data_IF_747046832642
#
_entry.id   IF_747046832642
#
_cell.length_a   1.000
_cell.length_b   1.000
_cell.length_c   1.000
_cell.angle_alpha   90.00
_cell.angle_beta   90.00
_cell.angle_gamma   90.00
#
_symmetry.space_group_name_H-M   'P 1'
#
loop_
_entity.id
_entity.type
_entity.pdbx_description
1 polymer ?
#
# COMPACT_ATOMS: atom_id res chain seq x y z
N UNK A 1 1.25 -0.21 -26.02
CA UNK A 1 1.20 0.64 -24.91
C UNK A 1 2.11 1.55 -24.68
N UNK A 2 3.56 1.53 -25.18
CA UNK A 2 4.18 2.93 -25.50
C UNK A 2 4.07 3.87 -25.99
N UNK A 3 3.36 3.75 -27.26
CA UNK A 3 3.43 4.98 -28.18
C UNK A 3 1.87 5.89 -27.80
N UNK A 4 1.20 5.15 -27.07
CA UNK A 4 -0.22 6.16 -26.49
C UNK A 4 0.55 6.87 -25.22
N UNK A 5 1.35 6.50 -24.16
CA UNK A 5 2.23 7.64 -23.42
C UNK A 5 2.68 8.59 -24.08
N UNK A 6 3.06 8.42 -25.32
CA UNK A 6 4.16 9.08 -25.40
C UNK A 6 3.05 10.25 -26.42
N UNK A 7 2.14 9.75 -26.71
CA UNK A 7 1.05 10.53 -27.24
C UNK A 7 0.06 11.17 -26.09
N UNK A 8 -0.37 10.94 -25.18
CA UNK A 8 -0.61 11.61 -24.08
C UNK A 8 0.55 12.51 -23.41
N UNK A 9 1.53 12.25 -23.13
CA UNK A 9 2.37 13.60 -22.62
C UNK A 9 2.58 14.53 -23.57
N UNK A 10 2.49 14.03 -25.18
CA UNK A 10 2.68 15.82 -26.02
C UNK A 10 1.52 16.01 -26.06
N UNK A 11 -0.01 15.48 -26.24
CA UNK A 11 -1.41 16.01 -26.27
C UNK A 11 -1.73 16.81 -24.81
N UNK A 12 -1.43 16.55 -23.76
CA UNK A 12 -1.96 16.49 -22.25
C UNK A 12 -1.06 18.74 -22.50
N UNK A 13 0.03 18.22 -22.67
CA UNK A 13 1.02 19.81 -23.17
C UNK A 13 0.39 20.35 -23.94
N UNK A 14 -0.17 19.91 -25.26
CA UNK A 14 -0.54 20.15 -26.23
C UNK A 14 -1.76 21.10 -26.60
N UNK A 15 -2.73 20.41 -25.80
CA UNK A 15 -4.37 20.78 -25.80
C UNK A 15 -4.97 21.82 -24.96
N UNK A 16 -4.05 22.86 -25.09
CA UNK A 16 -4.90 24.26 -24.63
C UNK A 16 -5.55 25.02 -25.54
N UNK A 17 -6.31 24.85 -26.12
CA UNK A 17 -7.57 26.24 -26.83
C UNK A 17 -9.00 25.41 -27.33
N UNK A 18 -9.63 25.61 -26.13
CA UNK A 18 -10.49 25.50 -25.92
C UNK A 18 -11.42 25.14 -24.89
N UNK A 19 -11.63 26.60 -23.98
CA UNK A 19 -13.17 26.27 -23.17
C UNK A 19 -13.29 27.77 -22.38
N UNK A 20 -13.96 28.41 -22.76
CA UNK A 20 -14.04 29.93 -22.15
C UNK A 20 -15.67 29.60 -21.70
N UNK A 21 -15.38 30.26 -20.41
CA UNK A 21 -16.87 31.21 -19.76
C UNK A 21 -17.83 29.77 -19.17
N UNK A 22 -18.06 29.74 -17.77
CA UNK A 22 -19.04 30.82 -17.36
C UNK A 22 -18.31 30.33 -15.36
N UNK A 23 -18.19 31.74 -14.94
CA UNK A 23 -17.64 32.02 -13.62
C UNK A 23 -19.04 31.63 -12.45
N UNK A 24 -19.09 31.24 -11.29
CA UNK A 24 -19.67 32.18 -10.69
C UNK A 24 -18.91 31.72 -9.23
N UNK A 25 -18.33 32.85 -7.90
CA UNK A 25 -17.87 32.35 -6.80
C UNK A 25 -18.45 31.58 -5.53
N UNK A 26 -17.69 31.10 -5.05
CA UNK A 26 -18.05 31.43 -3.64
C UNK A 26 -16.67 30.97 -2.67
N UNK A 27 -16.69 32.25 -2.06
CA UNK A 27 -14.94 32.25 -1.15
C UNK A 27 -15.50 31.56 0.05
N UNK A 28 -14.25 30.71 0.80
CA UNK A 28 -14.31 29.92 1.85
C UNK A 28 -12.92 30.53 1.84
N UNK A 29 -11.98 31.55 2.95
CA UNK A 29 -11.13 31.36 3.37
C UNK A 29 -10.18 30.05 4.60
N UNK A 30 -9.44 29.72 3.62
CA UNK A 30 -9.10 27.92 4.39
C UNK A 30 -7.60 28.25 4.57
N UNK A 31 -7.50 28.31 5.85
CA UNK A 31 -6.16 28.21 6.63
C UNK A 31 -5.37 26.79 6.23
N UNK A 32 -3.84 27.45 6.36
CA UNK A 32 -2.73 26.53 5.51
C UNK A 32 -3.05 25.77 3.90
N UNK A 33 -2.43 26.64 3.25
CA UNK A 33 -1.53 26.85 1.59
C UNK A 33 -2.37 25.14 0.53
N UNK A 34 -2.86 24.78 0.73
CA UNK A 34 -3.41 23.23 0.26
C UNK A 34 -4.78 24.16 -1.03
N UNK A 35 -4.59 23.32 -2.08
CA UNK A 35 -5.21 23.68 -2.92
C UNK A 35 -7.02 23.21 -2.78
N UNK A 36 -8.04 23.66 -2.37
CA UNK A 36 -9.44 23.07 -2.13
C UNK A 36 -10.00 22.27 -3.04
N UNK A 37 -10.32 21.16 -2.55
CA UNK A 37 -10.91 19.92 -2.99
C UNK A 37 -11.91 20.16 -4.79
N UNK A 38 -12.41 21.11 -4.74
CA UNK A 38 -13.18 21.80 -5.98
C UNK A 38 -12.45 21.89 -7.16
N UNK A 39 -11.32 22.45 -6.74
CA UNK A 39 -10.94 23.28 -7.95
C UNK A 39 -10.80 22.42 -9.55
N UNK A 40 -10.90 23.61 -10.45
CA UNK A 40 -10.98 22.50 -11.52
C UNK A 40 -9.72 22.98 -11.90
N UNK A 41 -8.67 23.01 -11.68
CA UNK A 41 -6.86 23.45 -11.84
C UNK A 41 -6.47 22.48 -12.46
N UNK A 42 -6.10 22.72 -14.11
CA UNK A 42 -5.52 21.66 -14.77
C UNK A 42 -4.04 21.56 -13.84
N UNK A 43 -3.52 20.42 -14.29
CA UNK A 43 -2.09 20.12 -13.77
C UNK A 43 -1.36 20.85 -14.27
N UNK A 44 -0.80 21.74 -15.40
CA UNK A 44 -0.61 23.19 -15.82
C UNK A 44 -0.41 24.28 -14.73
N UNK A 45 -1.78 24.63 -14.47
CA UNK A 45 -2.16 25.77 -13.35
C UNK A 45 -1.17 25.30 -11.76
N UNK A 46 -1.77 23.81 -11.47
CA UNK A 46 -1.07 23.82 -10.57
C UNK A 46 0.55 23.63 -10.05
N UNK A 47 1.30 22.40 -11.74
CA UNK A 47 2.48 23.17 -11.78
C UNK A 47 2.89 24.98 -11.98
N UNK A 48 1.85 25.27 -12.17
CA UNK A 48 2.53 27.12 -12.67
C UNK A 48 2.36 27.97 -10.81
N UNK A 49 1.24 27.45 -10.25
CA UNK A 49 1.47 27.71 -9.07
C UNK A 49 2.89 27.55 -8.35
N UNK A 50 3.22 26.61 -8.13
CA UNK A 50 4.34 25.27 -7.59
C UNK A 50 5.31 25.99 -7.56
N UNK A 51 5.54 26.68 -8.70
CA UNK A 51 6.60 27.15 -9.91
C UNK A 51 6.72 28.32 -9.51
N UNK A 52 5.61 29.66 -8.92
CA UNK A 52 5.55 30.70 -8.18
C UNK A 52 5.96 30.65 -6.90
N UNK A 53 5.20 29.24 -6.32
CA UNK A 53 6.25 29.17 -4.86
C UNK A 53 7.28 29.11 -4.62
N UNK A 54 7.92 28.36 -5.55
CA UNK A 54 9.50 27.84 -5.50
C UNK A 54 10.85 29.32 -6.02
N UNK A 55 9.82 30.00 -6.46
CA UNK A 55 10.91 31.20 -7.39
C UNK A 55 11.52 30.61 -8.96
N UNK A 56 11.18 29.30 -9.34
CA UNK A 56 12.05 28.70 -9.99
C UNK A 56 10.79 29.09 -11.35
N UNK A 57 10.56 29.87 -12.41
CA UNK A 57 9.18 30.49 -12.97
C UNK A 57 10.15 29.47 -13.87
N UNK A 58 9.19 28.53 -14.41
CA UNK A 58 9.25 28.37 -16.30
C UNK A 58 8.35 28.90 -16.82
N UNK A 59 9.16 29.47 -17.91
CA UNK A 59 8.41 30.54 -18.76
C UNK A 59 8.09 29.43 -20.07
N UNK A 60 8.81 28.13 -19.82
CA UNK A 60 7.91 27.70 -21.36
C UNK A 60 8.28 26.03 -20.80
N UNK A 61 6.85 25.46 -20.32
CA UNK A 61 6.53 24.21 -19.44
C UNK A 61 6.51 22.69 -20.16
N UNK A 62 6.85 23.39 -21.98
CA UNK A 62 7.19 22.21 -22.75
C UNK A 62 8.62 21.59 -22.69
N UNK A 63 9.69 22.30 -22.19
CA UNK A 63 10.56 21.89 -21.77
C UNK A 63 10.95 21.01 -20.43
N UNK A 64 10.13 21.02 -19.88
CA UNK A 64 9.76 20.56 -18.68
C UNK A 64 9.95 18.30 -19.02
N UNK A 65 11.31 17.99 -18.76
CA UNK A 65 11.66 15.97 -18.99
C UNK A 65 10.50 15.59 -18.22
N UNK A 66 9.65 15.02 -18.71
CA UNK A 66 8.87 13.84 -17.87
C UNK A 66 9.40 12.61 -18.33
N UNK A 67 9.22 11.76 -17.42
CA UNK A 67 10.18 9.79 -17.54
C UNK A 67 8.76 9.19 -17.11
N UNK A 68 8.22 8.32 -17.78
CA UNK A 68 7.09 7.41 -17.09
C UNK A 68 7.67 6.66 -15.89
N UNK A 69 7.06 6.51 -15.16
CA UNK A 69 7.88 5.11 -14.29
C UNK A 69 7.17 4.14 -14.06
N UNK A 70 7.92 2.83 -14.19
CA UNK A 70 7.22 1.72 -14.10
C UNK A 70 6.68 1.18 -12.85
N UNK A 71 6.10 0.05 -12.34
CA UNK A 71 5.98 -0.97 -11.02
C UNK A 71 4.60 -0.46 -10.86
N UNK A 72 4.27 1.25 -10.57
CA UNK A 72 2.62 1.40 -10.58
C UNK A 72 1.64 0.35 -11.20
N UNK A 73 0.80 -0.64 -10.61
CA UNK A 73 -0.44 -1.26 -10.77
C UNK A 73 -1.90 -0.53 -11.21
N UNK A 74 -2.12 0.61 -10.36
CA UNK A 74 -3.05 1.12 -9.76
C UNK A 74 -3.25 2.45 -10.63
N UNK A 75 -2.04 2.86 -10.89
CA UNK A 75 -2.23 4.40 -11.06
C UNK A 75 -1.11 4.47 -12.17
N UNK A 76 -0.95 5.50 -12.93
CA UNK A 76 0.30 6.06 -14.11
C UNK A 76 1.30 7.01 -13.20
N UNK A 77 2.21 6.89 -13.18
CA UNK A 77 3.32 8.04 -12.30
C UNK A 77 4.19 8.47 -13.66
N UNK A 78 4.71 9.26 -13.34
CA UNK A 78 5.63 10.21 -14.11
C UNK A 78 6.44 11.12 -13.14
N UNK A 79 8.04 10.71 -13.23
CA UNK A 79 8.67 11.81 -12.92
C UNK A 79 9.03 12.83 -13.37
N UNK A 80 9.08 14.51 -13.22
CA UNK A 80 9.37 15.32 -13.82
C UNK A 80 10.06 16.07 -13.11
N UNK A 81 10.81 16.01 -14.00
CA UNK A 81 12.30 17.09 -13.78
C UNK A 81 12.12 18.41 -14.03
N UNK A 82 11.95 19.02 -12.64
CA UNK A 82 11.88 20.76 -13.00
C UNK A 82 13.36 21.50 -13.09
N UNK A 83 13.12 22.28 -13.76
CA UNK A 83 14.48 23.05 -13.87
C UNK A 83 14.31 24.39 -12.79
N UNK A 84 15.24 24.20 -11.89
CA UNK A 84 15.62 25.48 -10.78
C UNK A 84 17.31 26.29 -11.84
N UNK A 85 16.14 28.19 -11.04
CA UNK A 85 17.00 28.85 -11.24
C UNK A 85 18.49 29.16 -11.11
N UNK A 86 18.74 28.50 -9.78
CA UNK A 86 20.39 28.38 -9.43
C UNK A 86 20.97 27.34 -10.46
N UNK A 87 21.42 27.54 -11.30
CA UNK A 87 22.56 27.00 -12.39
C UNK A 87 23.41 25.76 -11.51
N UNK A 88 23.75 25.94 -10.72
CA UNK A 88 24.26 24.81 -10.16
C UNK A 88 23.52 23.39 -9.90
N UNK A 89 23.29 22.91 -11.15
CA UNK A 89 23.06 21.50 -11.62
C UNK A 89 22.01 20.46 -11.09
N UNK A 90 21.25 20.89 -10.33
CA UNK A 90 20.38 19.97 -10.23
C UNK A 90 18.89 20.49 -10.08
N UNK A 91 18.24 19.90 -10.76
CA UNK A 91 16.76 19.69 -11.24
C UNK A 91 16.20 19.60 -10.07
N UNK A 92 14.76 19.97 -9.53
CA UNK A 92 14.11 19.18 -8.26
C UNK A 92 13.27 18.02 -9.10
N UNK A 93 13.32 17.41 -8.45
CA UNK A 93 12.18 15.93 -9.43
C UNK A 93 11.08 16.32 -8.39
N UNK A 94 9.93 15.60 -8.88
CA UNK A 94 8.63 15.66 -9.02
C UNK A 94 8.29 14.57 -9.03
N UNK A 95 6.73 13.75 -8.65
CA UNK A 95 5.83 12.65 -8.96
C UNK A 95 4.58 13.23 -9.26
N UNK A 96 4.17 12.80 -10.61
CA UNK A 96 2.65 13.18 -11.08
C UNK A 96 2.58 12.09 -10.96
N UNK A 97 1.59 11.89 -10.18
CA UNK A 97 0.54 9.93 -9.72
C UNK A 97 -0.82 10.54 -10.62
N UNK A 98 -1.69 9.88 -11.76
CA UNK A 98 -3.04 9.69 -12.16
C UNK A 98 -3.25 9.16 -11.99
N UNK A 99 -4.42 9.45 -11.22
CA UNK A 99 -5.35 7.77 -10.85
C UNK A 99 -6.43 7.15 -12.00
N UNK A 100 -5.73 5.81 -11.63
CA UNK A 100 -6.26 4.88 -12.50
C UNK A 100 -7.75 4.66 -12.68
N UNK A 101 -8.62 4.09 -13.29
CA UNK A 101 -10.00 3.74 -13.47
C UNK A 101 -9.94 2.53 -12.90
N UNK A 102 -10.91 1.45 -12.74
CA UNK A 102 -11.48 0.60 -11.92
C UNK A 102 -11.08 0.29 -10.55
N UNK A 103 -10.16 0.66 -10.18
CA UNK A 103 -9.85 0.85 -8.12
C UNK A 103 -10.60 0.37 -7.40
N UNK A 104 -12.21 0.71 -8.07
CA UNK A 104 -13.11 1.10 -6.99
C UNK A 104 -13.79 -0.29 -6.40
N UNK A 105 -13.37 -1.16 -6.97
CA UNK A 105 -13.44 -2.64 -6.58
C UNK A 105 -12.87 -3.11 -5.24
N UNK A 106 -11.44 -2.47 -5.41
CA UNK A 106 -10.85 -3.01 -3.84
C UNK A 106 -10.52 -1.67 -3.14
N UNK A 107 -11.06 0.04 -3.29
CA UNK A 107 -10.57 0.62 -1.80
C UNK A 107 -11.27 1.91 -2.49
N UNK A 108 -12.23 2.69 -1.49
CA UNK A 108 -12.82 3.53 -1.44
C UNK A 108 -11.51 4.82 -2.13
N UNK A 109 -11.37 6.13 -3.68
CA UNK A 109 -10.46 6.85 -3.71
C UNK A 109 -10.66 7.67 -2.91
N UNK A 110 -11.72 7.65 -1.95
CA UNK A 110 -12.15 9.51 -1.54
C UNK A 110 -11.17 8.99 -0.38
N UNK A 111 -11.47 7.89 0.20
CA UNK A 111 -10.83 7.46 1.40
C UNK A 111 -9.13 7.43 1.27
N UNK A 112 -8.86 6.73 0.30
CA UNK A 112 -7.42 6.65 0.19
C UNK A 112 -6.70 8.01 -0.12
N UNK A 113 -7.38 9.24 -0.75
CA UNK A 113 -6.89 10.16 -0.80
C UNK A 113 -6.38 11.44 0.57
N UNK A 114 -7.75 10.82 1.07
CA UNK A 114 -7.74 11.68 2.49
C UNK A 114 -6.22 10.84 3.44
N UNK A 115 -6.24 9.37 3.12
CA UNK A 115 -5.36 9.10 3.98
C UNK A 115 -4.13 8.93 3.79
N UNK A 116 -3.91 9.52 2.56
CA UNK A 116 -2.00 10.01 1.89
C UNK A 116 -2.16 10.98 2.58
N UNK A 117 -3.09 12.00 2.45
CA UNK A 117 -3.03 13.42 3.16
C UNK A 117 -2.87 13.15 4.36
N UNK A 118 -3.11 12.52 5.15
CA UNK A 118 -2.94 12.37 7.06
C UNK A 118 -1.48 11.90 6.84
N UNK A 119 -1.27 10.64 6.21
CA UNK A 119 0.33 10.05 6.33
C UNK A 119 1.53 11.14 5.41
N UNK A 120 1.04 12.19 5.19
CA UNK A 120 1.78 12.76 4.44
C UNK A 120 2.31 13.67 5.31
N UNK A 121 0.92 14.93 5.99
CA UNK A 121 1.20 15.78 7.02
C UNK A 121 2.34 14.92 8.40
N UNK A 122 1.95 13.53 8.47
CA UNK A 122 2.91 13.40 9.57
C UNK A 122 4.23 12.84 9.15
N UNK A 123 4.74 13.03 8.04
CA UNK A 123 6.10 13.09 7.52
C UNK A 123 6.15 11.00 7.25
N UNK A 124 5.37 10.38 7.59
CA UNK A 124 5.42 8.86 7.59
C UNK A 124 5.39 8.46 5.79
N UNK A 125 5.13 9.46 4.34
CA UNK A 125 5.10 9.23 3.24
C UNK A 125 5.80 10.48 2.49
N UNK A 126 5.51 10.00 0.91
CA UNK A 126 5.71 11.46 0.50
C UNK A 126 4.76 12.64 0.68
N UNK A 127 5.46 13.64 0.70
CA UNK A 127 5.20 14.93 0.87
C UNK A 127 3.99 15.54 -0.47
N UNK A 128 2.83 15.52 -0.05
CA UNK A 128 1.78 16.13 -0.88
C UNK A 128 2.03 17.59 -1.01
N UNK A 129 2.35 17.70 -2.46
CA UNK A 129 2.85 19.17 -3.28
C UNK A 129 1.29 19.71 -3.35
N UNK A 130 0.78 19.07 -4.32
CA UNK A 130 -1.01 19.61 -4.99
C UNK A 130 -1.37 18.38 -5.48
N UNK A 131 -2.91 18.86 -6.02
CA UNK A 131 -3.50 18.33 -6.56
C UNK A 131 -4.20 18.85 -7.39
N UNK A 132 -4.95 17.40 -8.35
CA UNK A 132 -5.48 18.32 -9.30
C UNK A 132 -6.81 17.26 -10.11
N UNK A 133 -7.54 17.33 -10.46
CA UNK A 133 -9.25 16.58 -10.64
C UNK A 133 -8.85 14.89 -11.20
N UNK A 134 -7.45 14.45 -11.83
CA UNK A 134 -7.56 13.81 -11.73
C UNK A 134 -6.20 12.79 -11.23
N UNK A 135 -5.59 13.59 -10.20
CA UNK A 135 -4.56 13.10 -9.66
C UNK A 135 -3.76 14.07 -8.42
N UNK A 136 -2.37 13.51 -8.21
CA UNK A 136 -1.90 14.73 -7.16
C UNK A 136 -0.48 14.62 -7.46
N UNK A 137 0.48 15.29 -7.16
CA UNK A 137 2.00 15.85 -7.26
C UNK A 137 2.47 15.56 -6.02
N UNK A 138 3.34 14.75 -5.74
CA UNK A 138 4.14 14.16 -4.52
C UNK A 138 5.29 14.80 -4.85
N UNK A 139 6.38 14.97 -3.51
CA UNK A 139 7.61 14.92 -3.81
C UNK A 139 8.65 13.70 -4.04
N UNK A 140 9.60 13.55 -5.30
CA UNK A 140 10.32 12.93 -5.60
C UNK A 140 11.15 12.11 -4.25
N UNK A 141 10.88 11.21 -3.87
CA UNK A 141 12.11 10.70 -2.48
C UNK A 141 13.15 9.93 -3.65
N UNK A 142 14.18 10.17 -2.50
CA UNK A 142 15.67 10.12 -3.31
C UNK A 142 16.17 8.62 -2.62
N UNK A 143 15.16 7.26 -2.87
CA UNK A 143 15.27 6.33 -2.30
C UNK A 143 15.51 4.96 -3.32
N UNK A 144 15.78 3.77 -3.07
CA UNK A 144 15.46 2.76 -3.68
C UNK A 144 14.52 2.07 -3.53
N UNK A 145 13.75 1.17 -3.77
CA UNK A 145 12.75 0.57 -3.34
C UNK A 145 13.41 -1.12 -3.09
N UNK A 146 12.99 -1.86 -1.80
CA UNK A 146 13.43 -3.06 -1.28
C UNK A 146 13.17 -3.87 -2.20
N UNK A 147 14.18 -5.14 -1.94
CA UNK A 147 14.46 -6.19 -2.67
C UNK A 147 14.28 -7.23 -1.84
N UNK A 148 13.85 -8.64 -2.29
CA UNK A 148 13.70 -9.46 -1.37
C UNK A 148 14.82 -10.26 -0.64
N UNK A 149 16.32 -10.12 -1.00
CA UNK A 149 17.46 -10.45 -0.55
C UNK A 149 17.35 -9.15 0.76
N UNK A 150 16.93 -7.62 0.60
CA UNK A 150 17.01 -6.88 1.39
C UNK A 150 16.04 -7.30 3.06
N UNK A 151 15.04 -7.71 2.62
CA UNK A 151 13.90 -8.23 4.13
C UNK A 151 14.55 -9.34 4.72
N UNK A 152 15.99 -9.99 4.02
CA UNK A 152 16.16 -10.85 5.16
C UNK A 152 18.01 -10.05 5.79
N UNK A 153 18.27 -9.28 5.30
CA UNK A 153 19.01 -8.35 6.20
C UNK A 153 18.84 -8.21 8.01
N UNK A 154 19.40 -8.45 8.92
CA UNK A 154 19.21 -8.15 10.09
C UNK A 154 18.98 -6.75 10.46
N UNK A 155 20.04 -6.02 10.20
CA UNK A 155 20.07 -4.64 10.39
C UNK A 155 18.69 -3.96 9.08
N UNK A 156 18.64 -3.74 8.10
CA UNK A 156 17.69 -3.05 7.67
C UNK A 156 15.96 -3.89 8.11
N UNK A 157 15.75 -5.17 8.63
CA UNK A 157 14.61 -5.96 9.43
C UNK A 157 14.55 -5.59 10.67
N UNK A 158 15.62 -4.84 11.27
CA UNK A 158 14.97 -3.96 12.30
C UNK A 158 15.02 -2.22 11.81
N UNK A 159 15.48 -1.76 11.02
CA UNK A 159 14.95 -0.23 10.57
C UNK A 159 13.38 -0.64 9.93
N UNK A 160 12.94 -1.58 9.31
CA UNK A 160 11.80 -1.78 8.43
C UNK A 160 11.03 -2.37 10.47
N UNK A 161 11.15 -2.68 11.06
CA UNK A 161 10.32 -3.23 12.25
C UNK A 161 10.12 -1.64 12.41
N UNK A 162 11.23 -0.89 13.34
CA UNK A 162 10.95 0.30 13.92
C UNK A 162 9.58 1.33 13.05
N UNK A 163 10.51 1.51 11.77
CA UNK A 163 9.35 2.03 10.64
C UNK A 163 8.07 1.85 10.98
N UNK A 164 7.59 0.36 10.89
CA UNK A 164 6.32 0.14 10.94
C UNK A 164 5.65 0.28 12.68
N UNK A 165 6.41 0.38 13.55
CA UNK A 165 6.19 0.76 14.76
C UNK A 165 5.47 2.40 15.05
N UNK A 166 6.36 3.23 14.40
CA UNK A 166 5.80 4.42 14.03
C UNK A 166 4.58 4.77 13.24
N UNK A 167 4.65 3.76 11.78
CA UNK A 167 3.88 4.07 11.65
C UNK A 167 2.10 3.65 11.82
N UNK A 168 2.32 2.33 12.80
CA UNK A 168 1.51 1.78 13.86
C UNK A 168 0.46 3.17 14.36
N UNK A 169 1.67 3.71 14.97
CA UNK A 169 1.33 5.21 16.17
C UNK A 169 0.52 6.04 15.11
N UNK A 170 0.36 6.30 13.62
CA UNK A 170 -0.15 7.26 13.16
C UNK A 170 -1.91 7.42 13.85
N UNK A 171 -2.34 8.86 14.45
CA UNK A 171 -3.37 8.76 14.29
C UNK A 171 -4.17 9.50 13.08
N UNK A 172 -5.13 9.05 12.67
CA UNK A 172 -6.06 8.87 11.64
C UNK A 172 -7.31 9.12 12.35
N UNK A 173 -7.96 10.44 11.97
CA UNK A 173 -9.66 10.53 12.63
C UNK A 173 -10.58 9.90 11.80
N UNK A 174 -11.01 9.03 12.86
CA UNK A 174 -12.19 7.71 12.36
C UNK A 174 -12.35 7.41 13.93
N UNK A 175 -13.39 6.02 13.47
CA UNK A 175 -14.13 5.58 14.34
C UNK A 175 -12.74 4.54 15.02
N UNK A 176 -11.85 4.21 14.21
CA UNK A 176 -10.86 3.47 14.64
C UNK A 176 -11.13 2.12 14.30
N UNK A 177 -12.25 1.49 13.75
CA UNK A 177 -12.78 0.43 13.20
C UNK A 177 -12.07 -0.74 12.51
N UNK A 178 -11.77 -1.98 12.59
CA UNK A 178 -11.38 -2.89 11.97
C UNK A 178 -12.18 -3.56 10.62
N UNK A 179 -11.72 -2.94 9.50
CA UNK A 179 -12.15 -3.14 7.91
C UNK A 179 -11.48 -3.93 7.75
N UNK A 180 -10.71 -5.31 7.88
CA UNK A 180 -10.11 -6.13 7.25
C UNK A 180 -11.44 -7.59 7.23
N UNK A 181 -12.05 -7.85 7.73
CA UNK A 181 -13.24 -8.71 7.63
C UNK A 181 -14.58 -8.43 6.96
N UNK A 182 -14.94 -7.08 7.16
CA UNK A 182 -15.85 -6.35 6.04
C UNK A 182 -15.22 -6.19 4.71
N UNK A 183 -13.94 -5.94 4.61
CA UNK A 183 -13.31 -5.88 3.45
C UNK A 183 -12.97 -7.53 2.92
N UNK A 184 -12.84 -8.40 3.40
CA UNK A 184 -13.00 -9.72 2.51
C UNK A 184 -14.27 -10.14 2.27
N UNK A 185 -15.16 -10.01 3.06
CA UNK A 185 -16.81 -10.44 3.00
C UNK A 185 -17.37 -9.66 1.36
N UNK A 186 -16.62 -7.87 1.36
CA UNK A 186 -17.22 -7.36 0.09
C UNK A 186 -16.38 -8.05 -0.97
N UNK A 187 -15.01 -8.33 -1.04
CA UNK A 187 -14.20 -9.29 -2.07
C UNK A 187 -14.76 -10.10 -2.17
N UNK A 188 -15.11 -11.15 -1.57
CA UNK A 188 -15.82 -12.14 -1.70
C UNK A 188 -17.43 -12.16 -2.70
N UNK A 189 -18.18 -11.07 -2.57
CA UNK A 189 -19.18 -10.88 -3.23
C UNK A 189 -18.70 -10.48 -4.02
N UNK A 190 -17.35 -9.35 -4.72
CA UNK A 190 -17.00 -9.01 -6.31
C UNK A 190 -16.44 -10.13 -6.57
N UNK A 191 -15.52 -10.95 -6.14
CA UNK A 191 -15.42 -12.44 -6.66
C UNK A 191 -15.83 -13.35 -7.16
N UNK A 192 -17.22 -13.32 -6.05
CA UNK A 192 -18.53 -14.45 -6.54
C UNK A 192 -19.16 -13.54 -8.33
N UNK A 193 -19.04 -12.54 -8.29
CA UNK A 193 -20.03 -11.40 -9.25
C UNK A 193 -19.34 -11.89 -10.20
N UNK A 194 -17.78 -11.93 -10.74
CA UNK A 194 -17.31 -12.30 -12.24
C UNK A 194 -16.47 -13.52 -11.73
N UNK A 195 -16.56 -14.15 -11.03
CA UNK A 195 -16.41 -15.75 -11.77
C UNK A 195 -17.35 -16.18 -12.13
N UNK A 196 -16.99 -17.17 -13.25
CA UNK A 196 -17.88 -18.32 -13.97
C UNK A 196 -18.32 -19.39 -12.90
N UNK A 197 -19.35 -20.34 -12.73
CA UNK A 197 -19.59 -21.37 -11.87
C UNK A 197 -18.63 -22.29 -11.45
N UNK A 198 -17.63 -22.63 -12.78
CA UNK A 198 -16.58 -23.20 -12.72
C UNK A 198 -15.42 -23.03 -12.29
N UNK A 199 -14.97 -21.19 -12.02
CA UNK A 199 -14.20 -20.72 -11.21
C UNK A 199 -14.23 -20.86 -9.92
N UNK A 200 -15.74 -20.90 -9.86
CA UNK A 200 -16.49 -20.37 -8.35
C UNK A 200 -15.81 -21.39 -7.58
N UNK A 201 -16.73 -22.82 -7.99
CA UNK A 201 -16.24 -24.10 -7.66
C UNK A 201 -14.46 -24.43 -7.44
N UNK A 202 -13.93 -24.31 -8.44
CA UNK A 202 -12.26 -24.31 -8.29
C UNK A 202 -11.70 -23.44 -6.96
N UNK A 203 -12.21 -22.66 -6.90
CA UNK A 203 -11.73 -21.55 -5.50
C UNK A 203 -12.30 -21.92 -4.60
N UNK A 204 -13.37 -22.65 -4.51
CA UNK A 204 -14.08 -22.76 -3.22
C UNK A 204 -15.02 -21.68 -2.73
N UNK A 205 -15.28 -20.85 -3.18
CA UNK A 205 -16.02 -19.60 -2.78
C UNK A 205 -17.12 -19.43 -2.37
N UNK A 206 -17.46 -20.71 -2.31
CA UNK A 206 -19.55 -20.96 -1.51
C UNK A 206 -18.79 -21.50 0.06
N UNK A 207 -17.57 -21.63 0.46
CA UNK A 207 -16.85 -21.77 1.51
C UNK A 207 -15.93 -20.44 2.48
N UNK A 208 -15.61 -19.85 2.01
CA UNK A 208 -15.00 -18.81 2.04
C UNK A 208 -15.41 -18.07 3.11
N UNK A 209 -17.10 -17.54 3.36
CA UNK A 209 -17.83 -17.09 4.20
C UNK A 209 -17.49 -17.26 5.47
N UNK A 210 -17.83 -18.92 5.56
CA UNK A 210 -17.75 -19.61 6.78
C UNK A 210 -16.03 -19.50 7.20
N UNK A 211 -15.15 -19.83 6.40
CA UNK A 211 -14.15 -19.36 6.67
C UNK A 211 -13.42 -18.00 7.37
N UNK A 212 -13.98 -16.97 6.93
CA UNK A 212 -13.81 -15.41 7.21
C UNK A 212 -14.45 -15.62 8.48
N UNK A 213 -15.70 -16.01 8.87
CA UNK A 213 -16.29 -15.66 10.06
C UNK A 213 -15.99 -16.79 11.39
N UNK A 214 -14.94 -18.11 11.03
CA UNK A 214 -13.98 -18.68 11.92
C UNK A 214 -13.14 -18.02 12.06
N UNK A 215 -11.83 -17.14 11.23
CA UNK A 215 -11.25 -16.71 11.75
C UNK A 215 -11.48 -15.26 12.63
N UNK A 216 -12.84 -14.77 12.39
CA UNK A 216 -13.23 -13.51 12.66
C UNK A 216 -13.30 -13.78 14.32
N UNK A 217 -13.90 -14.80 14.49
CA UNK A 217 -14.77 -15.33 16.31
C UNK A 217 -13.15 -15.35 16.84
N UNK A 218 -12.01 -16.56 16.09
CA UNK A 218 -11.09 -17.30 16.76
C UNK A 218 -9.95 -16.29 17.44
N UNK A 219 -9.86 -15.09 16.03
CA UNK A 219 -8.63 -14.15 16.61
C UNK A 219 -9.60 -12.33 17.23
N UNK A 220 -10.93 -12.21 17.02
CA UNK A 220 -11.22 -11.26 18.06
C UNK A 220 -12.01 -11.55 19.14
N UNK A 221 -12.74 -13.19 19.40
CA UNK A 221 -13.39 -12.96 20.36
C UNK A 221 -13.12 -13.66 21.37
N UNK A 222 -12.01 -14.81 20.94
CA UNK A 222 -11.22 -15.91 22.06
C UNK A 222 -9.91 -15.37 22.31
N UNK A 223 -9.41 -14.39 22.01
CA UNK A 223 -8.18 -13.90 22.35
C UNK A 223 -8.04 -12.54 23.05
N UNK A 224 -6.86 -12.32 24.17
CA UNK A 224 -6.79 -10.95 24.81
C UNK A 224 -7.25 -9.44 23.69
N UNK A 225 -7.34 -8.20 24.70
CA UNK A 225 -7.51 -7.15 24.00
C UNK A 225 -6.11 -6.86 22.81
N UNK A 226 -6.16 -7.35 21.87
CA UNK A 226 -5.44 -6.91 20.87
C UNK A 226 -4.97 -5.42 20.44
N UNK A 227 -3.71 -5.32 20.49
CA UNK A 227 -3.35 -3.89 20.25
C UNK A 227 -3.59 -3.86 18.80
N UNK A 228 -4.49 -2.17 18.29
CA UNK A 228 -5.08 -1.76 16.94
C UNK A 228 -4.56 -0.56 16.85
N UNK A 229 -3.56 -0.74 15.56
CA UNK A 229 -2.44 0.23 15.41
C UNK A 229 -3.17 1.27 13.67
N UNK A 230 -2.53 1.99 12.85
CA UNK A 230 -2.52 2.16 12.13
C UNK A 230 -1.83 1.48 10.99
N UNK A 231 -2.17 0.08 10.56
CA UNK A 231 -2.02 -0.33 9.83
C UNK A 231 -2.10 -0.29 8.20
N UNK A 232 -0.74 -0.61 7.66
CA UNK A 232 -0.44 -0.14 5.96
C UNK A 232 -1.07 -1.43 5.18
N UNK A 233 -1.59 -2.78 5.75
CA UNK A 233 -1.84 -3.75 5.44
C UNK A 233 -1.44 -4.11 3.61
N UNK A 234 -0.23 -4.05 3.22
CA UNK A 234 0.43 -4.47 2.32
C UNK A 234 1.91 -4.16 2.22
N UNK A 235 2.38 -4.56 3.41
CA UNK A 235 3.75 -4.26 3.51
C UNK A 235 4.93 -5.16 2.99
N UNK A 236 4.67 -5.23 1.39
CA UNK A 236 5.43 -5.96 0.55
C UNK A 236 7.07 -4.73 0.10
N UNK A 237 7.73 -5.56 -0.32
CA UNK A 237 9.05 -5.03 -0.47
C UNK A 237 9.32 -3.89 -1.67
N UNK A 238 8.30 -3.23 -2.42
CA UNK A 238 8.28 -2.99 -3.36
C UNK A 238 7.64 -1.37 -2.68
N UNK A 239 6.93 -1.50 -1.48
CA UNK A 239 6.65 -0.64 -0.52
C UNK A 239 7.30 -0.08 0.62
N UNK A 240 8.28 -0.31 0.32
CA UNK A 240 9.43 0.19 1.34
C UNK A 240 10.83 0.54 0.66
N UNK A 241 11.31 1.65 0.89
CA UNK A 241 12.36 2.36 0.43
C UNK A 241 13.40 2.66 1.39
N UNK A 242 14.48 2.43 0.98
CA UNK A 242 15.47 3.34 1.69
C UNK A 242 16.61 4.11 1.15
N UNK A 243 16.66 5.16 1.97
CA UNK A 243 17.66 6.31 1.55
C UNK A 243 19.32 5.43 2.15
N UNK A 244 20.35 5.70 1.15
CA UNK A 244 20.83 4.84 1.35
C UNK A 244 22.59 5.12 2.25
N UNK A 245 22.02 6.96 1.86
CA UNK A 245 22.99 7.84 2.83
C UNK A 245 22.67 7.64 4.06
N UNK A 246 21.31 8.35 4.46
CA UNK A 246 20.87 7.89 5.72
C UNK A 246 20.27 6.89 6.29
N UNK A 247 20.00 5.76 6.14
CA UNK A 247 19.72 4.30 6.38
C UNK A 247 18.08 4.57 6.60
N UNK A 248 17.43 6.12 6.10
CA UNK A 248 16.19 5.81 6.47
C UNK A 248 15.19 5.18 5.48
N UNK A 249 14.06 4.88 6.26
CA UNK A 249 13.18 3.97 5.88
C UNK A 249 11.95 4.83 5.74
N UNK A 250 11.27 4.59 4.17
CA UNK A 250 10.04 5.15 4.16
C UNK A 250 9.38 4.32 3.54
N UNK A 251 7.71 4.05 4.33
CA UNK A 251 6.75 3.34 3.85
C UNK A 251 5.98 3.76 2.81
N UNK A 252 5.41 3.46 1.87
CA UNK A 252 4.65 4.39 0.65
C UNK A 252 3.86 3.02 0.32
N UNK A 253 2.64 3.72 -0.79
CA UNK A 253 1.56 3.12 -1.54
C UNK A 253 0.45 2.37 -0.21
N UNK A 254 -0.17 3.70 0.63
CA UNK A 254 -0.62 3.09 1.63
C UNK A 254 -2.56 3.59 1.35
N UNK A 255 -2.84 2.76 -0.31
CA UNK A 255 -4.04 2.77 -0.68
C UNK A 255 -4.86 1.72 -0.30
N UNK A 256 -4.41 0.93 0.58
CA UNK A 256 -4.61 -0.22 1.53
C UNK A 256 -4.93 0.20 3.33
N UNK A 257 -4.64 0.86 3.49
CA UNK A 257 -4.35 1.66 5.09
C UNK A 257 -5.50 2.01 5.84
N UNK A 258 -5.36 1.15 6.77
CA UNK A 258 -6.58 1.22 7.78
C UNK A 258 -6.40 0.79 9.10
N UNK A 259 -6.96 1.15 9.89
CA UNK A 259 -6.99 0.58 10.80
C UNK A 259 -7.26 -1.13 11.08
N UNK A 260 -6.53 -1.58 12.04
CA UNK A 260 -6.15 -3.31 12.08
C UNK A 260 -5.33 -3.74 13.10
N UNK A 261 -5.40 -4.95 13.28
CA UNK A 261 -4.42 -5.36 14.25
C UNK A 261 -3.31 -5.04 13.99
N UNK A 262 -1.96 -4.88 14.65
CA UNK A 262 -0.46 -4.45 14.13
C UNK A 262 0.05 -5.90 14.03
N UNK A 263 -0.63 -6.88 14.70
CA UNK A 263 -0.16 -8.67 14.34
C UNK A 263 -0.94 -8.99 12.89
N UNK A 264 -1.87 -8.39 12.39
CA UNK A 264 -2.04 -8.46 10.95
C UNK A 264 -0.96 -7.98 9.87
N UNK A 265 -0.55 -6.65 10.16
CA UNK A 265 0.41 -5.78 9.45
C UNK A 265 1.87 -6.79 9.56
N UNK A 266 2.36 -6.87 10.40
CA UNK A 266 3.66 -8.11 10.68
C UNK A 266 3.32 -9.51 10.19
N UNK A 267 2.25 -9.84 10.40
CA UNK A 267 1.84 -11.74 9.41
C UNK A 267 2.19 -11.20 7.74
N UNK A 268 1.47 -10.26 7.33
CA UNK A 268 1.35 -10.08 6.25
C UNK A 268 2.67 -9.64 5.52
N UNK A 269 3.56 -8.51 6.29
CA UNK A 269 4.86 -8.49 5.89
C UNK A 269 5.51 -10.08 6.10
N UNK A 270 5.85 -10.37 6.66
CA UNK A 270 6.41 -12.17 6.73
C UNK A 270 5.40 -13.33 5.40
N UNK A 271 4.47 -12.94 5.31
CA UNK A 271 4.15 -13.42 4.15
C UNK A 271 4.45 -12.89 2.89
N UNK A 272 5.03 -12.31 2.25
CA UNK A 272 5.20 -11.34 1.46
C UNK A 272 6.88 -11.79 1.33
N UNK A 273 7.62 -11.98 2.40
CA UNK A 273 8.88 -12.77 2.34
C UNK A 273 9.00 -14.25 1.31
N UNK A 274 8.02 -14.77 1.07
CA UNK A 274 7.95 -15.99 0.23
C UNK A 274 7.96 -15.13 -1.45
N UNK A 275 7.52 -14.12 -1.85
CA UNK A 275 7.39 -13.72 -2.54
C UNK A 275 8.38 -13.30 -3.36
N UNK A 276 8.69 -13.26 -5.00
CA UNK A 276 9.40 -12.56 -5.70
C UNK A 276 8.41 -11.98 -6.84
N UNK A 277 8.54 -10.61 -6.86
CA UNK A 277 7.68 -10.26 -8.06
C UNK A 277 8.94 -9.33 -9.39
N UNK A 278 10.27 -9.47 -8.88
CA UNK A 278 11.06 -9.25 -9.97
C UNK A 278 11.43 -10.61 -10.50
N UNK A 279 10.81 -11.80 -10.38
CA UNK A 279 11.56 -13.04 -10.73
C UNK A 279 10.74 -13.33 -12.39
N UNK A 280 11.39 -13.99 -13.26
CA UNK A 280 10.60 -14.31 -14.43
C UNK A 280 8.90 -15.07 -13.56
N UNK A 281 8.99 -15.66 -12.99
CA UNK A 281 7.25 -16.10 -12.43
C UNK A 281 7.01 -15.28 -11.09
N UNK A 282 6.00 -13.62 -11.58
CA UNK A 282 6.42 -13.39 -10.40
C UNK A 282 5.09 -13.35 -9.08
N UNK A 283 3.79 -14.61 -10.21
CA UNK A 283 3.04 -14.54 -8.95
C UNK A 283 3.30 -16.54 -8.17
N UNK A 284 4.39 -16.38 -8.27
CA UNK A 284 4.45 -18.04 -7.40
C UNK A 284 5.37 -17.89 -6.45
N UNK A 285 4.89 -18.25 -5.11
CA UNK A 285 5.30 -18.11 -4.05
C UNK A 285 5.65 -18.91 -3.71
N UNK A 286 7.28 -18.68 -3.20
CA UNK A 286 7.77 -19.85 -2.20
C UNK A 286 7.65 -19.84 -0.75
N UNK A 287 7.02 -20.62 -0.04
CA UNK A 287 6.60 -20.71 1.26
C UNK A 287 7.63 -21.24 2.12
N UNK A 288 8.52 -21.96 0.78
CA UNK A 288 10.05 -22.50 1.57
C UNK A 288 11.01 -21.62 2.45
N UNK A 289 10.50 -19.68 1.51
CA UNK A 289 11.91 -19.10 1.91
C UNK A 289 10.78 -18.36 2.95
N UNK A 290 9.33 -18.82 4.01
CA UNK A 290 9.04 -17.46 4.40
C UNK A 290 9.67 -18.00 6.36
N UNK A 291 10.17 -16.72 6.45
CA UNK A 291 11.05 -16.34 7.73
C UNK A 291 10.96 -17.61 8.62
N UNK A 292 11.94 -17.71 9.07
CA UNK A 292 12.26 -18.76 10.41
C UNK A 292 11.57 -17.64 11.81
N UNK A 293 11.41 -19.42 12.55
CA UNK A 293 11.21 -18.08 13.97
C UNK A 293 12.01 -17.05 14.23
N UNK A 294 12.95 -17.86 14.69
CA UNK A 294 14.08 -16.84 14.87
C UNK A 294 14.20 -15.43 14.30
N UNK A 295 13.72 -15.59 13.22
CA UNK A 295 13.84 -14.42 12.16
C UNK A 295 12.68 -13.31 12.56
N UNK A 296 11.49 -14.05 12.77
CA UNK A 296 10.38 -13.70 13.35
C UNK A 296 10.46 -13.11 14.24
N UNK A 297 10.96 -13.75 15.47
CA UNK A 297 11.16 -13.31 16.95
C UNK A 297 12.07 -11.91 16.66
N UNK A 298 13.40 -11.94 16.13
CA UNK A 298 14.35 -10.90 16.04
C UNK A 298 13.06 -9.44 15.48
N UNK A 299 12.64 -9.77 14.43
CA UNK A 299 11.65 -8.54 13.81
C UNK A 299 11.00 -7.76 14.81
N UNK A 300 10.07 -8.94 15.54
CA UNK A 300 9.38 -8.64 16.41
C UNK A 300 9.55 -7.77 17.89
N UNK A 301 10.87 -8.30 18.39
CA UNK A 301 11.61 -8.14 19.57
C UNK A 301 12.11 -6.25 19.02
N UNK A 302 12.72 -6.20 17.67
CA UNK A 302 13.06 -4.31 17.13
C UNK A 302 11.39 -4.07 16.97
N UNK A 303 10.68 -4.40 16.85
CA UNK A 303 9.58 -3.73 16.29
C UNK A 303 8.54 -3.42 17.86
N UNK A 304 8.77 -4.10 18.86
CA UNK A 304 8.01 -3.68 20.26
C UNK A 304 9.43 -2.76 20.92
N UNK A 305 10.66 -2.97 20.63
CA UNK A 305 11.79 -2.37 21.47
C UNK A 305 11.75 -0.81 21.04
N UNK A 306 10.89 -0.59 19.79
CA UNK A 306 10.69 0.81 18.80
C UNK A 306 10.11 1.55 20.54
N UNK A 307 9.51 0.84 20.69
CA UNK A 307 8.59 1.90 21.90
C UNK A 307 9.95 2.53 23.14
N UNK A 308 10.95 2.38 22.82
CA UNK A 308 11.66 2.30 23.88
C UNK A 308 11.63 1.99 25.41
N UNK A 309 11.32 1.15 25.44
CA UNK A 309 11.28 -0.08 26.76
C UNK A 309 11.29 -1.26 26.03
N UNK A 310 12.17 -2.28 26.90
CA UNK A 310 13.31 -3.12 26.54
C UNK A 310 11.76 -4.14 26.52
N UNK A 311 11.32 -4.97 25.54
CA UNK A 311 10.01 -6.00 24.93
C UNK A 311 10.38 -7.19 25.96
N UNK A 312 9.45 -7.30 26.86
CA UNK A 312 9.09 -8.61 27.88
C UNK A 312 9.18 -9.70 27.48
N UNK A 313 9.33 -11.12 27.18
CA UNK A 313 10.11 -12.37 25.96
C UNK A 313 8.22 -12.53 26.13
N UNK A 314 7.40 -12.90 26.90
CA UNK A 314 5.98 -12.76 26.89
C UNK A 314 5.08 -11.76 26.18
N UNK A 315 5.89 -10.49 25.81
CA UNK A 315 5.34 -10.18 24.98
C UNK A 315 5.39 -9.95 23.50
N UNK A 316 6.98 -10.94 23.18
CA UNK A 316 7.04 -11.16 22.14
C UNK A 316 6.42 -12.21 21.53
N UNK A 317 6.20 -13.12 22.46
CA UNK A 317 5.85 -14.61 22.48
C UNK A 317 4.14 -14.54 21.46
N UNK A 318 3.00 -13.66 22.70
CA UNK A 318 2.38 -13.43 22.11
C UNK A 318 1.76 -12.62 21.00
N UNK A 319 2.94 -11.33 21.04
CA UNK A 319 2.64 -11.23 18.93
C UNK A 319 3.24 -12.03 17.94
N UNK A 320 4.33 -13.23 18.35
CA UNK A 320 4.31 -13.90 17.90
C UNK A 320 3.34 -15.03 17.19
N UNK A 321 2.52 -15.20 18.33
CA UNK A 321 1.28 -16.25 17.82
C UNK A 321 0.61 -15.70 17.45
N UNK A 322 0.20 -14.13 17.57
CA UNK A 322 -0.98 -13.45 16.94
C UNK A 322 -0.47 -13.38 15.31
N UNK A 323 0.38 -12.79 15.36
CA UNK A 323 1.32 -12.44 13.93
C UNK A 323 0.96 -14.23 12.93
N UNK A 324 1.54 -14.91 13.46
CA UNK A 324 1.19 -16.36 12.82
C UNK A 324 0.11 -16.92 12.59
N UNK A 325 -1.25 -16.64 13.55
CA UNK A 325 -2.49 -17.03 13.04
C UNK A 325 -3.19 -15.81 12.08
N UNK A 326 -2.93 -14.89 12.45
CA UNK A 326 -3.15 -13.90 11.28
C UNK A 326 -2.33 -13.97 9.77
N UNK A 327 -1.75 -14.64 9.39
CA UNK A 327 -1.25 -15.56 8.04
C UNK A 327 -2.24 -15.73 7.77
N UNK A 328 -2.96 -16.61 7.98
CA UNK A 328 -4.65 -16.95 7.59
C UNK A 328 -5.54 -16.35 6.91
N UNK A 329 -5.86 -15.45 7.56
CA UNK A 329 -6.24 -13.82 7.11
C UNK A 329 -5.70 -13.04 6.09
N UNK A 330 -4.28 -12.95 5.92
CA UNK A 330 -3.54 -12.59 4.71
C UNK A 330 -3.61 -13.43 3.45
N UNK A 331 -3.55 -14.69 3.79
CA UNK A 331 -3.79 -15.89 2.92
C UNK A 331 -5.39 -15.63 2.02
N UNK A 332 -6.23 -15.36 2.86
CA UNK A 332 -7.68 -15.20 2.17
C UNK A 332 -7.59 -13.66 1.55
N UNK A 333 -7.41 -12.86 2.32
CA UNK A 333 -7.28 -11.78 2.05
C UNK A 333 -6.52 -11.47 0.46
N UNK A 334 -5.36 -11.87 0.60
CA UNK A 334 -5.19 -11.56 -0.58
C UNK A 334 -5.55 -12.63 -2.36
N UNK A 335 -5.89 -13.90 -1.49
CA UNK A 335 -6.31 -14.60 -2.44
C UNK A 335 -7.36 -14.10 -3.37
N UNK A 336 -8.40 -13.58 -2.35
CA UNK A 336 -9.69 -12.82 -2.83
C UNK A 336 -9.11 -11.54 -4.17
N UNK A 337 -8.05 -10.73 -3.28
CA UNK A 337 -7.77 -9.46 -4.57
C UNK A 337 -7.31 -10.26 -5.76
N UNK A 338 -6.22 -11.67 -5.62
CA UNK A 338 -5.88 -11.98 -6.57
C UNK A 338 -7.16 -12.73 -7.89
N UNK A 339 -8.07 -13.23 -7.29
CA UNK A 339 -9.07 -13.46 -8.01
C UNK A 339 -10.32 -12.34 -9.17
N UNK A 340 -10.07 -11.38 -7.82
CA UNK A 340 -10.55 -10.34 -8.65
C UNK A 340 -9.71 -9.39 -9.76
N UNK A 341 -8.21 -9.17 -9.11
CA UNK A 341 -7.55 -8.99 -10.13
C UNK A 341 -6.85 -9.49 -11.43
N UNK A 342 -7.16 -10.76 -11.55
CA UNK A 342 -7.80 -11.45 -12.77
C UNK A 342 -8.35 -11.30 -13.88
N UNK A 343 -9.64 -10.52 -13.17
CA UNK A 343 -10.53 -9.99 -13.98
C UNK A 343 -10.54 -8.69 -14.62
N UNK A 344 -9.66 -7.80 -13.53
CA UNK A 344 -9.88 -6.45 -14.05
C UNK A 344 -8.54 -5.96 -14.34
N UNK A 345 -7.22 -6.52 -13.62
CA UNK A 345 -5.67 -5.94 -14.21
C UNK A 345 -5.65 -6.97 -15.68
N UNK A 346 -4.51 -5.65 -15.97
CA UNK A 346 -3.90 -6.14 -17.89
C UNK A 346 -2.66 -6.38 -17.59
N UNK A 347 -2.29 -6.58 -16.50
CA UNK A 347 -0.56 -6.94 -16.21
C UNK A 347 -0.50 -8.52 -16.54
N UNK A 348 0.91 -8.58 -17.11
CA UNK A 348 1.18 -9.86 -17.16
C UNK A 348 1.59 -10.65 -16.07
N UNK A 349 0.86 -11.02 -15.13
CA UNK A 349 0.75 -12.09 -13.94
C UNK A 349 -0.48 -12.98 -14.06
N UNK A 350 -0.18 -14.21 -13.34
CA UNK A 350 -1.18 -15.45 -13.11
C UNK A 350 -2.01 -15.47 -11.89
N UNK A 351 -2.78 -14.80 -12.11
CA UNK A 351 -3.70 -14.36 -10.47
C UNK A 351 -4.39 -15.43 -10.35
N UNK A 352 -4.91 -16.09 -11.13
CA UNK A 352 -5.20 -17.70 -11.05
C UNK A 352 -4.17 -18.55 -10.01
N UNK A 353 -2.55 -18.55 -10.51
CA UNK A 353 -2.31 -19.52 -9.56
C UNK A 353 -1.56 -18.72 -8.53
N UNK A 354 -1.90 -17.61 -8.43
CA UNK A 354 -1.39 -16.86 -7.42
C UNK A 354 -2.38 -16.94 -6.17
N UNK A 355 -3.65 -16.88 -6.82
CA UNK A 355 -4.64 -16.93 -5.56
C UNK A 355 -4.73 -18.33 -5.02
N UNK A 356 -4.47 -19.42 -6.07
CA UNK A 356 -4.53 -21.08 -5.43
C UNK A 356 -3.35 -21.12 -4.88
N UNK A 357 -2.39 -20.69 -5.05
CA UNK A 357 -1.33 -20.50 -3.81
C UNK A 357 -1.52 -20.26 -2.69
N UNK A 358 -2.64 -18.86 -2.49
CA UNK A 358 -2.61 -18.09 -1.09
C UNK A 358 -3.85 -19.08 -0.65
N UNK A 359 -5.04 -19.88 -1.26
CA UNK A 359 -5.77 -20.52 -0.91
C UNK A 359 -5.27 -21.88 -0.52
N UNK A 360 -4.18 -22.70 -1.20
CA UNK A 360 -3.71 -23.64 -0.07
C UNK A 360 -2.94 -23.43 0.62
N UNK A 361 -2.00 -22.08 0.75
CA UNK A 361 -1.43 -21.94 1.86
C UNK A 361 -2.17 -22.05 2.97
N UNK A 362 -3.01 -21.52 2.87
CA UNK A 362 -4.35 -21.15 4.30
C UNK A 362 -4.30 -22.70 4.62
N UNK A 363 -4.96 -23.38 3.65
CA UNK A 363 -5.65 -24.92 3.82
C UNK A 363 -4.51 -26.00 4.41
N UNK A 364 -2.90 -25.32 4.09
CA UNK A 364 -2.24 -26.19 4.38
C UNK A 364 -1.90 -25.84 6.48
N UNK A 365 -2.03 -24.24 6.53
CA UNK A 365 -1.52 -23.93 7.58
C UNK A 365 -2.58 -23.95 8.86
N UNK A 366 -3.75 -23.94 8.65
CA UNK A 366 -5.12 -23.46 8.98
C UNK A 366 -5.34 -24.84 10.32
N UNK A 367 -4.92 -26.11 9.93
CA UNK A 367 -4.77 -26.56 11.16
C UNK A 367 -3.55 -26.82 12.11
N UNK A 368 -2.91 -26.68 11.59
CA UNK A 368 -1.65 -26.54 12.59
C UNK A 368 -1.82 -25.47 13.65
N UNK A 369 -2.14 -24.18 13.05
CA UNK A 369 -2.23 -22.71 13.57
C UNK A 369 -3.55 -22.88 14.94
N UNK A 370 -4.94 -23.65 13.99
CA UNK A 370 -6.22 -23.49 14.85
C UNK A 370 -6.00 -24.85 15.91
N UNK A 371 -6.10 -26.22 15.48
CA UNK A 371 -5.83 -26.87 15.95
C UNK A 371 -4.32 -27.59 17.33
N UNK A 372 -3.85 -26.88 17.17
CA UNK A 372 -2.85 -26.76 18.16
C UNK A 372 -3.10 -26.33 19.61
N UNK A 373 -4.54 -25.28 19.76
CA UNK A 373 -5.11 -24.78 20.73
C UNK A 373 -6.22 -25.51 21.16
N UNK A 374 -6.56 -26.61 21.05
CA UNK A 374 -8.15 -27.54 21.16
C UNK A 374 -7.03 -28.23 22.49
N UNK A 375 -5.77 -28.86 22.14
CA UNK A 375 -4.45 -29.59 23.42
C UNK A 375 -4.25 -28.98 24.39
N UNK A 376 -4.00 -27.26 24.18
CA UNK A 376 -3.36 -26.48 24.82
C UNK A 376 -4.40 -26.01 26.00
N UNK A 377 -5.87 -26.04 25.94
CA UNK A 377 -6.92 -25.70 27.02
C UNK A 377 -7.05 -26.99 27.95
N UNK A 378 -6.61 -28.12 27.92
CA UNK A 378 -7.00 -29.57 28.32
C UNK A 378 -5.71 -29.94 28.93
N UNK A 379 -4.55 -29.44 29.07
CA UNK A 379 -3.37 -28.94 29.87
C UNK A 379 -3.30 -28.15 31.09
#
# INVERSE_FOLDING_TARGET
MFRKAESFCRSFFQTSQNLRRDRKEVMGIGVLGLIPVSSPDSLKKVLQTLSGKWGDVVEDLERIQVKPMKGAMTNQVFMVNWPTKDNHFHHRKLLVRVYGDGVDLFFDRKDEIRTFEIVSRYGHGPRLLGRFAGGRIEEFIHARTLSTVDLRDPQLSALIAARLREFHGIKVPGDGNVLLWDRMRNWLGQAKSLCTPEDSAEFGLDNIESEINLLEHELLYEYKQQEIGFCHNDLQYGNIMIDEDTNSITIILTEYASYNPVAYDIANHFCEMAANYHSDTPHILDYSLYPGEEERRRFIGNYLRSSGEDPREEDIEQLLEDAEKYTLASHLFWGLWGIISGHVNKIDFDYAEYSRQRFKQYLIRKPQLLCSFTNKMYE
#
